data_IF_221814967963
#
_entry.id   IF_221814967963
#
_cell.length_a   1.000
_cell.length_b   1.000
_cell.length_c   1.000
_cell.angle_alpha   90.00
_cell.angle_beta   90.00
_cell.angle_gamma   90.00
#
_symmetry.space_group_name_H-M   'P 1'
#
loop_
_entity.id
_entity.type
_entity.pdbx_description
1 polymer ?
#
# COMPACT_ATOMS: atom_id res chain seq x y z
N UNK A 1 1.47 13.71 0.33
CA UNK A 1 1.99 14.58 1.39
C UNK A 1 2.84 13.42 1.26
N UNK A 2 4.18 14.17 0.72
CA UNK A 2 5.64 13.35 0.58
C UNK A 2 6.92 13.76 1.71
N UNK A 3 6.87 12.74 2.91
CA UNK A 3 7.65 12.95 4.23
C UNK A 3 8.90 12.49 4.17
N UNK A 4 9.54 11.64 3.02
CA UNK A 4 11.15 11.21 2.92
C UNK A 4 11.58 11.21 1.72
N UNK A 5 11.90 12.26 0.98
CA UNK A 5 12.80 12.82 -0.23
C UNK A 5 14.27 12.08 0.32
N UNK A 6 14.91 12.81 1.70
CA UNK A 6 16.45 12.42 1.61
C UNK A 6 16.98 11.81 2.28
N UNK A 7 15.89 10.52 2.66
CA UNK A 7 16.46 9.04 3.50
C UNK A 7 15.81 8.33 2.70
N UNK A 8 14.82 7.67 1.88
CA UNK A 8 14.51 6.54 1.18
C UNK A 8 14.74 5.43 1.61
N UNK A 9 16.25 4.99 1.47
CA UNK A 9 17.00 4.14 2.10
C UNK A 9 16.17 3.87 3.80
N UNK A 10 16.58 4.25 4.34
CA UNK A 10 16.26 4.39 5.88
C UNK A 10 14.95 4.56 6.35
N UNK A 11 13.98 4.83 5.72
CA UNK A 11 12.71 5.11 5.76
C UNK A 11 11.93 3.16 5.38
N UNK A 12 13.05 2.73 4.31
CA UNK A 12 12.47 1.48 4.37
C UNK A 12 13.07 0.50 4.91
N UNK A 13 14.26 0.46 5.45
CA UNK A 13 14.68 0.23 6.62
C UNK A 13 13.87 0.02 7.85
N UNK A 14 13.33 1.37 8.00
CA UNK A 14 12.74 1.55 9.37
C UNK A 14 11.02 1.47 9.06
N UNK A 15 10.61 0.50 8.07
CA UNK A 15 9.10 0.74 7.79
C UNK A 15 8.57 -0.01 9.07
N UNK A 16 8.75 -0.96 9.70
CA UNK A 16 8.36 -1.45 10.91
C UNK A 16 8.31 -0.74 11.79
N UNK A 17 9.26 0.10 11.67
CA UNK A 17 9.05 1.15 13.15
C UNK A 17 7.85 2.06 13.07
N UNK A 18 7.46 2.60 11.89
CA UNK A 18 6.59 3.17 12.03
C UNK A 18 5.10 3.10 12.61
N UNK A 19 4.10 3.72 12.52
CA UNK A 19 2.54 3.34 13.21
C UNK A 19 1.84 3.86 11.41
N UNK A 20 0.68 2.59 11.49
CA UNK A 20 0.20 2.91 10.31
C UNK A 20 -1.67 3.52 10.69
N UNK A 21 -2.35 4.45 10.20
CA UNK A 21 -3.99 4.41 10.23
C UNK A 21 -4.72 4.01 9.41
N UNK A 22 -5.69 3.13 9.28
CA UNK A 22 -6.20 2.96 8.24
C UNK A 22 -7.26 4.35 7.54
N UNK A 23 -6.67 4.35 6.13
CA UNK A 23 -6.78 5.56 5.59
C UNK A 23 -8.64 5.95 5.03
N UNK A 24 -9.27 6.28 5.00
CA UNK A 24 -10.90 6.36 4.65
C UNK A 24 -11.05 5.60 3.66
N UNK A 25 -11.88 4.30 4.01
CA UNK A 25 -12.61 3.96 2.81
C UNK A 25 -13.51 4.21 2.30
N UNK A 26 -14.40 5.42 2.03
CA UNK A 26 -15.32 5.90 2.21
C UNK A 26 -14.30 6.65 0.78
N UNK A 27 -14.84 5.94 -0.17
CA UNK A 27 -14.83 6.40 -1.83
C UNK A 27 -15.94 7.68 -1.97
N UNK A 28 -14.50 8.74 -2.39
CA UNK A 28 -15.71 9.82 -2.24
C UNK A 28 -16.82 9.97 -3.06
N UNK A 29 -16.99 9.23 -3.73
CA UNK A 29 -18.20 9.21 -5.11
C UNK A 29 -19.52 8.70 -4.24
N UNK A 30 -19.62 8.14 -3.39
CA UNK A 30 -21.09 7.81 -3.12
C UNK A 30 -21.73 9.55 -2.16
N UNK A 31 -22.40 9.55 -3.32
CA UNK A 31 -23.46 11.05 -2.39
C UNK A 31 -24.18 10.44 -1.33
N UNK A 32 -23.41 10.08 -0.10
CA UNK A 32 -24.19 10.11 1.06
C UNK A 32 -23.31 9.94 2.58
N UNK A 33 -23.01 11.91 2.81
CA UNK A 33 -22.20 11.35 4.14
C UNK A 33 -22.44 10.98 4.78
N UNK A 34 -23.76 10.78 5.35
CA UNK A 34 -24.04 9.61 6.47
C UNK A 34 -23.35 8.17 5.95
N UNK A 35 -23.35 7.74 4.89
CA UNK A 35 -23.25 6.54 4.59
C UNK A 35 -21.42 6.30 4.60
N UNK A 36 -21.05 6.87 4.08
CA UNK A 36 -19.16 7.33 4.24
C UNK A 36 -18.61 7.33 5.51
N UNK A 37 -19.62 7.99 6.74
CA UNK A 37 -19.34 7.93 8.52
C UNK A 37 -19.70 6.10 9.03
N UNK A 38 -20.70 6.19 8.18
CA UNK A 38 -20.77 4.50 9.35
C UNK A 38 -20.19 3.71 8.45
N UNK A 39 -19.88 3.54 6.75
CA UNK A 39 -18.82 2.58 6.55
C UNK A 39 -17.16 2.90 7.15
N UNK A 40 -17.19 3.98 8.00
CA UNK A 40 -15.86 4.80 8.18
C UNK A 40 -15.71 4.23 9.77
N UNK A 41 -16.88 3.75 10.64
CA UNK A 41 -17.19 3.94 11.85
C UNK A 41 -16.91 2.40 11.69
N UNK A 42 -17.62 1.61 11.01
CA UNK A 42 -17.61 -0.20 10.91
C UNK A 42 -16.61 -0.60 10.23
N UNK A 43 -15.43 -0.26 9.89
CA UNK A 43 -14.16 -0.54 9.56
C UNK A 43 -13.14 -0.19 10.44
N UNK A 44 -13.19 0.72 11.09
CA UNK A 44 -12.59 1.44 12.29
C UNK A 44 -12.82 -0.04 13.13
N UNK A 45 -14.06 -0.14 13.83
CA UNK A 45 -14.66 -1.06 14.27
C UNK A 45 -13.90 -2.85 13.62
N UNK A 46 -13.96 -2.85 12.60
CA UNK A 46 -13.90 -4.10 12.18
C UNK A 46 -12.24 -4.45 11.62
N UNK A 47 -11.12 -3.23 11.59
CA UNK A 47 -9.83 -3.28 11.41
C UNK A 47 -9.21 -2.83 12.11
N UNK A 48 -9.57 -2.11 13.68
CA UNK A 48 -8.57 -1.68 14.10
C UNK A 48 -8.12 -0.33 13.28
N UNK A 49 -8.34 0.43 13.78
CA UNK A 49 -7.80 1.87 13.15
C UNK A 49 -6.28 1.80 13.28
N UNK A 50 -5.70 1.61 13.80
CA UNK A 50 -4.51 1.57 13.90
C UNK A 50 -3.53 -0.02 13.88
N UNK A 51 -2.39 0.15 12.89
CA UNK A 51 -1.69 -0.77 12.58
C UNK A 51 0.05 -0.51 12.48
N UNK A 52 0.87 -1.71 13.02
CA UNK A 52 2.22 -1.63 12.81
C UNK A 52 2.57 -3.13 11.99
N UNK A 53 3.27 -2.51 11.26
CA UNK A 53 3.60 -3.64 9.68
C UNK A 53 4.39 -4.48 10.56
N UNK A 54 4.34 -6.10 10.82
CA UNK A 54 5.63 -6.79 12.11
C UNK A 54 6.58 -6.86 11.21
N UNK A 55 7.24 -6.34 9.76
CA UNK A 55 8.43 -6.72 9.11
C UNK A 55 8.91 -5.71 7.83
N UNK A 56 10.31 -5.70 7.98
CA UNK A 56 10.53 -4.78 6.89
C UNK A 56 11.19 -5.47 5.61
N UNK A 57 10.87 -7.21 5.77
CA UNK A 57 11.31 -8.45 5.07
C UNK A 57 10.49 -8.08 3.82
N UNK A 58 11.25 -7.88 2.67
CA UNK A 58 10.32 -8.07 1.47
C UNK A 58 10.33 -9.62 0.66
N UNK A 59 9.58 -10.15 0.00
CA UNK A 59 9.42 -11.81 -0.16
C UNK A 59 8.95 -11.43 -1.93
N UNK A 60 8.16 -10.67 -2.47
CA UNK A 60 8.09 -9.88 -3.73
C UNK A 60 8.30 -8.90 -4.29
N UNK A 61 8.99 -8.62 -5.46
CA UNK A 61 9.80 -7.06 -5.74
C UNK A 61 9.03 -7.26 -7.46
N UNK A 62 8.70 -5.87 -7.82
CA UNK A 62 7.89 -6.23 -9.05
C UNK A 62 8.29 -4.61 -9.37
N UNK A 63 9.07 -4.32 -10.39
CA UNK A 63 9.76 -3.10 -11.06
C UNK A 63 8.49 -2.53 -12.26
N UNK A 64 7.63 -1.75 -12.36
CA UNK A 64 6.76 -1.74 -13.82
C UNK A 64 7.76 -0.16 -13.83
N UNK A 65 7.96 -0.11 -15.36
CA UNK A 65 8.88 0.76 -16.28
C UNK A 65 7.26 1.78 -16.89
N UNK A 66 6.95 3.27 -16.18
CA UNK A 66 6.01 3.52 -16.60
C UNK A 66 6.31 4.13 -18.17
N UNK A 67 7.63 5.07 -18.37
CA UNK A 67 8.29 5.50 -19.49
C UNK A 67 9.74 5.60 -18.98
N UNK A 68 10.56 6.33 -20.23
CA UNK A 68 12.00 5.61 -19.90
C UNK A 68 12.57 6.42 -19.24
N UNK A 69 11.91 7.40 -18.44
CA UNK A 69 12.35 7.84 -16.84
C UNK A 69 11.87 7.84 -15.79
N UNK A 70 10.58 7.33 -16.06
CA UNK A 70 9.64 7.01 -14.60
C UNK A 70 9.08 5.51 -14.54
N UNK A 71 9.52 5.44 -13.40
CA UNK A 71 9.67 3.99 -12.89
C UNK A 71 8.96 3.84 -11.32
N UNK A 72 7.94 2.82 -11.36
CA UNK A 72 7.27 2.95 -10.11
C UNK A 72 7.84 0.97 -9.19
N UNK A 73 8.15 0.91 -8.42
CA UNK A 73 8.81 -0.32 -7.75
C UNK A 73 7.42 -1.03 -6.56
N UNK A 74 6.94 -2.08 -6.84
CA UNK A 74 5.83 -2.45 -6.01
C UNK A 74 7.15 -3.50 -5.02
N UNK A 75 6.56 -3.64 -3.47
CA UNK A 75 7.11 -4.30 -2.81
C UNK A 75 6.22 -5.06 -1.75
N UNK A 76 6.65 -6.82 -1.93
CA UNK A 76 5.78 -7.07 -1.20
C UNK A 76 6.00 -7.79 0.15
N UNK A 77 5.90 -7.21 1.47
CA UNK A 77 6.70 -7.46 2.47
C UNK A 77 6.10 -8.68 2.94
N UNK A 78 6.98 -9.88 3.77
CA UNK A 78 6.42 -11.04 4.66
C UNK A 78 5.41 -11.12 5.14
N UNK A 79 4.42 -9.96 5.98
CA UNK A 79 3.23 -9.30 6.50
C UNK A 79 2.23 -8.99 5.71
N UNK A 80 2.67 -9.13 4.25
CA UNK A 80 1.56 -8.89 3.08
C UNK A 80 1.04 -7.77 2.87
N UNK A 81 1.81 -7.11 3.26
CA UNK A 81 1.66 -5.56 2.92
C UNK A 81 2.25 -4.99 1.85
N UNK A 82 1.80 -4.38 0.76
CA UNK A 82 2.34 -3.93 -0.77
C UNK A 82 2.84 -2.42 -0.28
N UNK A 83 4.13 -1.81 -0.71
CA UNK A 83 4.45 -0.71 -0.51
C UNK A 83 4.97 -0.07 -1.64
N UNK A 84 4.80 1.22 -2.81
CA UNK A 84 5.10 1.34 -3.49
C UNK A 84 5.98 2.85 -3.23
N UNK A 85 7.09 2.72 -4.40
CA UNK A 85 8.10 3.64 -4.52
C UNK A 85 8.23 4.15 -5.57
N UNK A 86 7.88 5.49 -6.18
CA UNK A 86 8.12 6.04 -7.28
C UNK A 86 9.62 6.48 -7.55
N UNK A 87 10.17 6.13 -8.72
CA UNK A 87 11.51 6.52 -9.16
C UNK A 87 11.66 7.26 -9.90
N UNK A 88 11.91 8.74 -10.11
CA UNK A 88 12.18 9.29 -11.60
C UNK A 88 13.20 9.68 -11.56
N UNK A 89 13.27 9.89 -12.82
CA UNK A 89 14.81 10.66 -13.36
C UNK A 89 14.40 12.55 -13.38
N UNK A 90 15.49 12.58 -13.22
CA UNK A 90 15.40 14.31 -13.53
C UNK A 90 16.86 14.55 -14.20
N UNK A 91 16.92 15.03 -15.26
CA UNK A 91 18.40 15.33 -15.92
C UNK A 91 19.01 14.17 -15.98
N UNK A 92 19.99 14.03 -14.93
CA UNK A 92 20.96 12.89 -14.40
C UNK A 92 20.64 12.22 -13.12
N UNK A 93 19.71 12.85 -12.68
CA UNK A 93 19.84 12.34 -10.69
C UNK A 93 18.56 11.36 -11.36
N UNK A 94 18.78 10.71 -9.99
CA UNK A 94 17.14 10.12 -9.55
C UNK A 94 16.58 10.26 -8.48
N UNK A 95 15.71 10.63 -8.43
CA UNK A 95 14.24 10.87 -7.35
C UNK A 95 13.73 10.33 -6.85
N UNK A 96 14.23 9.34 -5.74
CA UNK A 96 13.08 8.11 -5.16
C UNK A 96 12.24 8.72 -4.35
N UNK A 97 10.83 8.31 -3.96
CA UNK A 97 9.79 8.61 -3.31
C UNK A 97 9.19 7.10 -2.80
N UNK A 98 9.24 7.12 -1.30
CA UNK A 98 8.28 6.41 -1.03
C UNK A 98 7.06 6.53 -0.73
N UNK A 99 6.03 6.01 -1.08
CA UNK A 99 4.41 6.30 -1.07
C UNK A 99 4.13 6.22 0.73
N UNK A 100 3.44 7.21 1.10
CA UNK A 100 3.39 7.26 2.53
C UNK A 100 1.73 5.94 2.76
N UNK A 101 1.72 5.65 1.65
CA UNK A 101 0.38 4.80 1.53
C UNK A 101 0.83 3.36 1.43
N UNK A 102 0.66 2.29 2.30
CA UNK A 102 0.63 1.25 1.77
C UNK A 102 -0.78 0.60 1.96
N UNK A 103 -0.88 -1.00 1.11
CA UNK A 103 -2.08 -1.38 0.74
C UNK A 103 -1.45 -2.93 1.38
N UNK A 104 -3.07 -3.69 1.93
CA UNK A 104 -2.80 -4.47 2.09
C UNK A 104 -4.56 -5.04 1.53
N UNK A 105 -4.34 -6.76 1.58
CA UNK A 105 -6.06 -6.91 1.57
C UNK A 105 -6.59 -7.25 2.82
N UNK A 106 -7.76 -7.21 2.45
CA UNK A 106 -8.62 -7.53 3.43
C UNK A 106 -8.25 -8.81 4.33
N UNK A 107 -8.37 -9.58 3.62
CA UNK A 107 -8.19 -11.47 4.21
C UNK A 107 -7.09 -11.41 4.76
N UNK A 108 -5.67 -10.93 4.19
CA UNK A 108 -4.81 -10.67 5.06
C UNK A 108 -4.62 -10.10 6.29
N UNK A 109 -5.45 -9.42 6.26
CA UNK A 109 -5.77 -7.92 7.38
C UNK A 109 -6.57 -9.14 8.61
N UNK A 110 -6.87 -9.39 8.04
CA UNK A 110 -8.04 -10.49 9.10
C UNK A 110 -7.47 -11.58 9.65
N UNK A 111 -6.27 -11.75 8.81
CA UNK A 111 -5.74 -13.43 9.40
C UNK A 111 -6.63 -14.64 8.75
N UNK A 112 -7.62 -14.31 7.78
CA UNK A 112 -8.33 -14.82 7.20
C UNK A 112 -7.74 -16.18 5.48
N UNK A 113 -6.14 -15.93 5.71
CA UNK A 113 -5.91 -16.32 4.38
C UNK A 113 -5.76 -17.82 4.28
N UNK A 114 -6.24 -18.29 2.97
CA UNK A 114 -6.31 -19.32 2.91
C UNK A 114 -4.71 -19.58 2.04
N UNK A 115 -3.89 -20.56 3.00
CA UNK A 115 -2.42 -20.78 2.64
C UNK A 115 -1.83 -21.44 1.09
N UNK A 116 -3.49 -21.91 0.48
CA UNK A 116 -3.29 -22.73 -0.94
C UNK A 116 -3.74 -21.04 -1.97
N UNK A 117 -4.41 -19.92 -1.42
CA UNK A 117 -4.44 -19.06 -2.47
C UNK A 117 -3.01 -18.33 -2.59
N UNK A 118 -2.50 -18.61 -3.43
CA UNK A 118 -1.08 -17.43 -3.80
C UNK A 118 -0.93 -16.51 -4.23
N UNK A 119 -0.88 -15.18 -3.44
CA UNK A 119 -0.74 -14.09 -3.81
C UNK A 119 0.97 -13.97 -4.66
N UNK A 120 0.19 -13.12 -5.78
CA UNK A 120 1.65 -13.18 -6.67
C UNK A 120 1.42 -11.36 -6.90
N UNK A 121 2.47 -10.95 -6.78
CA UNK A 121 2.75 -9.51 -6.60
C UNK A 121 2.88 -8.95 -8.29
N UNK A 122 3.09 -9.62 -9.04
CA UNK A 122 3.68 -9.97 -11.05
C UNK A 122 2.11 -9.87 -11.43
N UNK A 123 1.31 -10.38 -10.55
CA UNK A 123 -0.35 -10.65 -11.05
C UNK A 123 -1.00 -9.44 -10.38
N UNK A 124 -0.76 -9.07 -9.82
CA UNK A 124 -1.43 -7.74 -9.13
C UNK A 124 -1.47 -6.65 -9.58
N UNK A 125 0.41 -6.44 -9.85
CA UNK A 125 0.59 -5.17 -10.51
C UNK A 125 0.32 -5.46 -12.26
N UNK A 126 0.34 -6.32 -12.92
CA UNK A 126 -0.14 -6.42 -14.39
C UNK A 126 -1.83 -5.91 -14.30
N UNK A 127 -2.71 -6.48 -13.15
CA UNK A 127 -3.60 -6.01 -12.91
C UNK A 127 -4.06 -3.97 -13.19
N UNK A 128 -3.25 -3.89 -12.05
CA UNK A 128 -2.97 -2.56 -11.87
C UNK A 128 -2.99 -1.75 -12.89
N UNK A 129 -1.85 -1.97 -14.07
CA UNK A 129 -1.41 -1.62 -15.31
C UNK A 129 -2.87 -1.56 -16.13
N UNK A 130 -3.51 -2.84 -16.48
CA UNK A 130 -4.34 -2.72 -17.51
C UNK A 130 -5.80 -1.65 -17.03
N UNK A 131 -6.10 -2.12 -15.67
CA UNK A 131 -7.23 -1.22 -15.31
C UNK A 131 -6.94 0.33 -15.20
N UNK A 132 -5.86 0.87 -15.09
CA UNK A 132 -5.18 2.43 -15.25
C UNK A 132 -5.46 2.89 -16.98
N UNK A 133 -5.45 1.24 -17.73
CA UNK A 133 -5.41 1.60 -19.60
C UNK A 133 -6.84 1.80 -19.72
N UNK A 134 -7.35 1.03 -19.03
CA UNK A 134 -8.85 0.62 -19.70
C UNK A 134 -10.18 0.64 -18.18
N UNK A 135 -10.67 1.25 -17.88
CA UNK A 135 -11.45 1.34 -17.18
C UNK A 135 -12.78 0.11 -17.29
N UNK A 136 -12.64 -0.40 -18.45
CA UNK A 136 -13.69 -1.73 -18.40
C UNK A 136 -12.50 -2.51 -17.90
N UNK A 137 -11.76 -3.00 -17.66
CA UNK A 137 -10.71 -4.31 -17.25
C UNK A 137 -11.20 -4.54 -16.21
N UNK A 138 -11.50 -5.44 -15.95
CA UNK A 138 -11.80 -6.34 -14.84
C UNK A 138 -10.68 -7.04 -14.03
N UNK A 139 -9.72 -7.53 -14.88
CA UNK A 139 -8.59 -8.77 -14.34
C UNK A 139 -8.16 -8.07 -12.59
N UNK A 140 -7.78 -6.63 -12.44
CA UNK A 140 -7.80 -5.98 -11.27
C UNK A 140 -8.40 -6.35 -10.09
N UNK A 141 -10.17 -6.18 -10.27
CA UNK A 141 -11.09 -6.53 -9.57
C UNK A 141 -11.06 -8.38 -9.31
N UNK A 142 -11.12 -8.70 -10.34
CA UNK A 142 -11.40 -10.21 -10.23
C UNK A 142 -9.96 -10.85 -9.28
N UNK A 143 -8.99 -10.30 -9.62
CA UNK A 143 -7.83 -10.57 -8.98
C UNK A 143 -7.83 -10.26 -7.56
N UNK A 144 -8.34 -9.32 -7.12
CA UNK A 144 -8.60 -8.69 -6.12
C UNK A 144 -9.56 -9.13 -4.90
N UNK A 145 -10.46 -9.85 -5.89
CA UNK A 145 -11.70 -10.62 -5.17
C UNK A 145 -11.27 -11.95 -4.73
N UNK A 146 -10.25 -12.41 -5.11
CA UNK A 146 -9.72 -13.81 -4.15
C UNK A 146 -9.28 -13.84 -2.97
N UNK A 147 -8.84 -12.58 -2.49
CA UNK A 147 -8.59 -11.75 -1.21
C UNK A 147 -9.23 -10.86 -0.67
N UNK A 148 -10.38 -11.05 -0.86
CA UNK A 148 -11.43 -10.52 0.12
C UNK A 148 -11.88 -8.82 0.14
N UNK A 149 -11.48 -8.51 -1.44
CA UNK A 149 -12.00 -7.66 -2.50
C UNK A 149 -10.87 -6.22 -2.64
N UNK A 150 -10.95 -5.14 -2.40
CA UNK A 150 -10.22 -3.84 -2.80
C UNK A 150 -9.34 -3.85 -1.72
N UNK A 151 -7.55 -3.25 -2.17
CA UNK A 151 -7.03 -3.53 -0.86
C UNK A 151 -7.42 -2.42 -0.08
N UNK A 152 -7.54 -2.53 1.61
CA UNK A 152 -7.22 -1.72 2.38
C UNK A 152 -5.98 -0.72 2.40
N UNK A 153 -6.35 0.72 1.76
CA UNK A 153 -5.20 1.67 2.52
C UNK A 153 -4.96 2.21 3.77
N UNK A 154 -3.81 1.88 4.31
CA UNK A 154 -3.38 2.64 5.06
C UNK A 154 -2.38 3.94 4.89
N UNK A 155 -2.27 4.85 5.65
CA UNK A 155 -1.70 5.96 5.82
C UNK A 155 -0.39 5.53 6.58
N UNK A 156 0.91 5.64 6.68
CA UNK A 156 2.14 5.81 7.66
C UNK A 156 1.87 6.89 8.48
N UNK A 157 1.57 6.94 9.75
CA UNK A 157 1.59 8.04 10.65
C UNK A 157 2.67 7.83 11.81
N UNK A 158 3.16 9.13 12.11
CA UNK A 158 4.17 9.08 13.33
C UNK A 158 5.36 7.95 13.19
N UNK A 159 6.39 8.75 13.71
CA UNK A 159 8.24 8.34 13.47
C UNK A 159 7.88 8.04 15.66
N UNK A 160 8.17 6.91 16.04
CA UNK A 160 8.63 7.08 17.44
C UNK A 160 9.92 7.96 17.44
N UNK A 161 9.29 8.99 18.18
CA UNK A 161 10.61 10.03 18.67
C UNK A 161 10.98 9.80 19.99
N UNK A 162 11.83 8.79 19.69
CA UNK A 162 12.51 8.16 20.93
C UNK A 162 14.16 8.56 20.01
N UNK A 163 14.35 9.48 19.21
CA UNK A 163 16.02 9.97 19.08
C UNK A 163 16.06 11.41 19.87
N UNK A 164 15.99 11.11 21.04
CA UNK A 164 16.22 11.92 22.30
C UNK A 164 17.05 11.16 23.27
N UNK A 165 18.04 11.22 23.11
CA UNK A 165 19.12 10.69 23.98
C UNK A 165 20.24 9.50 23.07
N UNK A 166 20.84 10.30 22.48
CA UNK A 166 22.49 9.70 22.46
C UNK A 166 23.68 10.81 22.05
#
# INVERSE_FOLDING_TARGET
MIFFKNNWLWTLFNIDKFEYVLFDISDQFINQRDQASINSQKDSLNYNAFKKIKSNHMQQVVLEQKDEDNHKMYLLSTDWNILTIDINKKEEKFIVEINTYIHIHPDFYKNLFDPFLHFDLKKYVKGEILHLKSAKDQTHTKYNEQFGGKPLRLVMINIDNEIEKL
#
